data_IF_759919992363
#
_entry.id   IF_759919992363
#
_cell.length_a   1.000
_cell.length_b   1.000
_cell.length_c   1.000
_cell.angle_alpha   90.00
_cell.angle_beta   90.00
_cell.angle_gamma   90.00
#
_symmetry.space_group_name_H-M   'P 1'
#
loop_
_entity.id
_entity.type
_entity.pdbx_description
1 polymer ?
#
# COMPACT_ATOMS: atom_id res chain seq x y z
N UNK A 1 38.95 -1.17 -11.88
CA UNK A 1 37.72 -0.59 -12.00
C UNK A 1 36.80 -1.97 -11.26
N UNK A 2 36.47 -1.67 -9.97
CA UNK A 2 35.81 -2.82 -9.38
C UNK A 2 34.18 -2.76 -10.79
N UNK A 3 33.86 -4.31 -10.24
CA UNK A 3 32.65 -4.00 -11.15
C UNK A 3 31.65 -3.78 -10.18
N UNK A 4 30.73 -2.69 -10.48
CA UNK A 4 29.82 -1.87 -9.29
C UNK A 4 28.74 -3.54 -10.09
N UNK A 5 28.79 -4.50 -8.91
CA UNK A 5 27.08 -5.49 -9.11
C UNK A 5 26.16 -4.10 -8.87
N UNK A 6 24.99 -4.08 -9.79
CA UNK A 6 24.31 -3.84 -9.83
C UNK A 6 22.71 -4.29 -8.61
N UNK A 7 23.82 -4.11 -7.72
CA UNK A 7 22.48 -4.30 -7.04
C UNK A 7 21.02 -3.58 -7.15
N UNK A 8 20.43 -4.16 -7.35
CA UNK A 8 18.56 -3.85 -7.34
C UNK A 8 18.29 -3.05 -6.04
N UNK A 9 17.96 -1.96 -5.73
CA UNK A 9 17.40 -1.19 -4.77
C UNK A 9 16.25 -2.39 -3.39
N UNK A 10 16.48 -2.80 -2.24
CA UNK A 10 15.48 -3.12 -1.93
C UNK A 10 14.20 -2.87 -1.82
N UNK A 11 13.78 -1.83 -2.08
CA UNK A 11 12.82 -0.88 -2.47
C UNK A 11 12.11 -1.46 -3.67
N UNK A 12 12.30 -1.60 -4.49
CA UNK A 12 12.47 -2.05 -6.23
C UNK A 12 11.33 -3.32 -5.57
N UNK A 13 10.22 -3.64 -6.36
CA UNK A 13 9.48 -4.45 -6.66
C UNK A 13 10.33 -5.32 -7.67
N UNK A 14 11.59 -5.29 -8.42
CA UNK A 14 12.15 -6.18 -9.38
C UNK A 14 13.56 -6.73 -8.06
N UNK A 15 13.23 -6.19 -7.07
CA UNK A 15 14.44 -7.29 -6.27
C UNK A 15 13.63 -8.33 -5.43
N UNK A 16 12.67 -8.56 -5.58
CA UNK A 16 11.99 -9.13 -5.19
C UNK A 16 11.55 -10.54 -5.83
N UNK A 17 11.32 -11.98 -5.68
CA UNK A 17 10.76 -12.64 -5.94
C UNK A 17 9.15 -13.80 -5.44
N UNK A 18 8.38 -13.51 -6.43
CA UNK A 18 6.99 -13.68 -5.91
C UNK A 18 6.04 -13.55 -6.65
N UNK A 19 4.41 -14.06 -6.19
CA UNK A 19 3.61 -13.06 -7.10
C UNK A 19 3.29 -11.52 -6.67
N UNK A 20 3.29 -10.62 -7.77
CA UNK A 20 2.32 -9.33 -7.07
C UNK A 20 1.07 -9.47 -7.11
N UNK A 21 0.79 -8.96 -6.19
CA UNK A 21 -0.23 -8.80 -5.64
C UNK A 21 -1.24 -7.95 -5.82
N UNK A 22 -1.95 -7.70 -7.46
CA UNK A 22 -2.49 -6.68 -7.89
C UNK A 22 -4.09 -5.94 -6.97
N UNK A 23 -4.48 -7.58 -6.51
CA UNK A 23 -5.74 -7.13 -5.97
C UNK A 23 -5.39 -5.87 -4.71
N UNK A 24 -4.41 -5.76 -4.00
CA UNK A 24 -3.74 -4.75 -3.30
C UNK A 24 -3.83 -3.10 -4.17
N UNK A 25 -4.09 -3.27 -5.31
CA UNK A 25 -4.20 -1.81 -6.08
C UNK A 25 -5.88 -1.18 -6.43
N UNK A 26 -6.36 -2.17 -6.38
CA UNK A 26 -8.11 -2.00 -5.99
C UNK A 26 -8.16 -0.79 -5.42
N UNK A 27 -7.60 -0.07 -4.35
CA UNK A 27 -7.79 1.43 -3.49
C UNK A 27 -7.55 2.21 -5.03
N UNK A 28 -6.24 1.96 -5.92
CA UNK A 28 -5.93 3.11 -6.61
C UNK A 28 -6.90 2.93 -7.76
N UNK A 29 -7.54 2.22 -8.16
CA UNK A 29 -8.60 1.87 -9.08
C UNK A 29 -10.09 2.51 -9.09
N UNK A 30 -9.95 3.81 -8.49
CA UNK A 30 -11.69 4.44 -7.82
C UNK A 30 -11.74 5.47 -9.19
N UNK A 31 -10.61 5.79 -10.31
CA UNK A 31 -11.06 6.73 -11.53
C UNK A 31 -11.54 5.32 -12.55
N UNK A 32 -11.39 4.14 -12.75
CA UNK A 32 -12.53 3.21 -13.32
C UNK A 32 -13.98 3.24 -12.98
N UNK A 33 -14.56 3.20 -13.66
CA UNK A 33 -15.94 2.74 -13.88
C UNK A 33 -16.10 1.91 -14.12
N UNK A 34 -15.99 0.98 -13.43
CA UNK A 34 -16.46 -0.83 -13.36
C UNK A 34 -18.21 -0.66 -13.31
N UNK A 35 -18.80 -1.68 -14.24
CA UNK A 35 -20.23 -1.89 -13.82
C UNK A 35 -20.97 -2.34 -12.58
N UNK A 36 -20.54 -1.35 -11.48
CA UNK A 36 -20.50 -1.48 -10.32
C UNK A 36 -21.18 0.19 -9.51
N UNK A 37 -22.04 -0.06 -9.10
CA UNK A 37 -22.27 1.66 -8.97
C UNK A 37 -21.28 2.22 -7.50
N UNK A 38 -21.12 3.81 -8.15
CA UNK A 38 -20.58 4.42 -7.38
C UNK A 38 -20.14 4.42 -5.74
N UNK A 39 -21.72 3.37 -5.43
CA UNK A 39 -21.17 3.06 -3.46
C UNK A 39 -20.40 1.52 -3.54
N UNK A 40 -19.51 0.79 -4.66
CA UNK A 40 -18.66 0.00 -3.97
C UNK A 40 -17.20 0.40 -4.00
N UNK A 41 -17.06 1.94 -4.79
CA UNK A 41 -15.71 2.24 -4.77
C UNK A 41 -15.23 3.00 -4.28
N UNK A 42 -15.95 3.31 -2.48
CA UNK A 42 -15.63 3.68 -1.47
C UNK A 42 -15.36 2.75 -0.21
N UNK A 43 -15.31 1.72 -0.55
CA UNK A 43 -14.84 0.83 0.43
C UNK A 43 -13.63 0.63 1.11
N UNK A 44 -12.32 1.11 0.57
CA UNK A 44 -11.41 0.84 0.44
C UNK A 44 -10.78 2.28 0.24
N UNK A 45 -9.78 2.78 1.10
CA UNK A 45 -8.82 4.24 0.72
C UNK A 45 -7.36 3.87 1.18
N UNK A 46 -6.17 4.89 0.86
CA UNK A 46 -5.59 4.24 0.90
C UNK A 46 -4.96 5.87 1.11
N UNK A 47 -4.10 6.63 2.27
CA UNK A 47 -3.74 8.01 2.08
C UNK A 47 -2.25 7.95 2.41
N UNK A 48 -1.69 8.98 1.61
CA UNK A 48 -0.06 8.68 1.87
C UNK A 48 0.03 9.91 3.32
N UNK A 49 0.66 9.59 3.99
CA UNK A 49 1.08 9.86 5.09
C UNK A 49 2.85 10.33 5.23
N UNK A 50 3.58 9.86 4.19
CA UNK A 50 4.84 10.40 4.06
C UNK A 50 5.29 10.74 2.88
N UNK A 51 5.88 11.75 2.85
CA UNK A 51 6.54 12.50 1.53
C UNK A 51 8.37 11.97 1.07
N UNK A 52 8.05 10.88 0.28
CA UNK A 52 9.11 10.35 -0.56
C UNK A 52 9.91 11.26 -1.11
N UNK A 53 11.14 10.69 -1.29
CA UNK A 53 12.55 11.61 -2.26
C UNK A 53 13.50 10.51 -2.71
N UNK A 54 14.00 10.36 -3.64
CA UNK A 54 14.82 9.82 -4.54
C UNK A 54 15.74 10.15 -4.86
N UNK A 55 17.33 9.33 -4.68
CA UNK A 55 18.60 9.99 -5.44
C UNK A 55 19.12 8.74 -5.55
N UNK A 56 20.16 9.07 -6.84
CA UNK A 56 21.75 7.88 -6.78
C UNK A 56 22.09 7.62 -5.86
N UNK A 57 22.73 8.86 -5.22
CA UNK A 57 23.61 8.52 -4.20
C UNK A 57 22.91 8.73 -2.71
N UNK A 58 23.12 8.73 -1.49
CA UNK A 58 22.70 9.32 -0.62
C UNK A 58 23.44 11.07 0.00
N UNK A 59 23.85 11.08 -0.42
CA UNK A 59 24.61 12.46 -0.59
C UNK A 59 24.31 13.41 -1.44
N UNK A 60 24.12 12.79 -2.77
CA UNK A 60 23.10 13.26 -4.03
C UNK A 60 22.45 14.15 -4.14
N UNK A 61 21.68 15.10 -4.98
CA UNK A 61 20.86 15.81 -4.91
C UNK A 61 19.56 14.90 -4.92
N UNK A 62 18.37 15.30 -3.74
CA UNK A 62 17.32 14.60 -3.64
C UNK A 62 15.77 15.49 -4.10
N UNK A 63 15.04 14.40 -4.81
CA UNK A 63 14.09 14.59 -5.93
C UNK A 63 12.75 14.47 -4.65
N UNK A 64 11.93 14.66 -5.13
CA UNK A 64 10.73 14.45 -4.75
C UNK A 64 10.04 13.49 -5.52
N UNK A 65 9.45 12.82 -4.86
CA UNK A 65 7.96 12.02 -5.34
C UNK A 65 6.77 12.69 -5.22
N UNK A 66 6.18 12.68 -6.18
CA UNK A 66 5.09 13.62 -5.89
C UNK A 66 3.83 13.24 -7.07
N UNK A 67 2.97 12.65 -6.34
CA UNK A 67 1.29 11.93 -6.76
C UNK A 67 0.72 12.62 -7.18
N UNK A 68 0.46 13.16 -8.62
CA UNK A 68 -0.55 14.46 -8.64
C UNK A 68 -2.15 13.53 -8.81
N UNK A 69 -2.35 12.16 -8.43
CA UNK A 69 -3.72 11.72 -8.58
C UNK A 69 -5.07 12.31 -7.70
N UNK A 70 -4.63 12.99 -6.50
CA UNK A 70 -5.60 13.96 -5.67
C UNK A 70 -5.84 14.83 -6.27
N UNK A 71 -5.30 15.34 -7.17
CA UNK A 71 -5.28 16.84 -7.37
C UNK A 71 -6.04 16.72 -8.96
N UNK A 72 -5.87 15.68 -9.63
CA UNK A 72 -6.97 15.47 -10.70
C UNK A 72 -8.45 14.89 -10.43
N UNK A 73 -8.10 13.82 -9.52
CA UNK A 73 -9.63 13.66 -8.90
C UNK A 73 -10.52 14.99 -8.51
N UNK A 74 -9.98 15.75 -7.30
CA UNK A 74 -10.61 17.05 -7.14
C UNK A 74 -11.13 17.91 -8.18
N UNK A 75 -9.79 18.51 -9.45
CA UNK A 75 -10.21 19.25 -10.44
C UNK A 75 -11.54 18.98 -11.75
N UNK A 76 -11.75 17.33 -11.31
CA UNK A 76 -12.86 16.99 -12.18
C UNK A 76 -14.48 16.13 -11.36
N UNK A 77 -14.01 15.97 -10.18
CA UNK A 77 -15.72 15.72 -9.43
C UNK A 77 -16.30 16.97 -9.16
N UNK A 78 -16.14 18.22 -9.06
CA UNK A 78 -16.89 19.21 -8.67
C UNK A 78 -16.87 20.66 -9.36
N UNK A 79 -16.08 20.50 -10.90
CA UNK A 79 -16.09 21.84 -11.17
C UNK A 79 -16.58 21.93 -13.12
N UNK A 80 -16.94 22.76 -13.27
CA UNK A 80 -16.99 22.87 -14.95
C UNK A 80 -16.03 23.30 -15.81
N UNK A 81 -14.57 22.51 -15.19
CA UNK A 81 -13.19 22.51 -15.64
C UNK A 81 -12.81 21.89 -17.09
N UNK A 82 -12.38 22.88 -18.28
CA UNK A 82 -11.81 22.55 -19.24
C UNK A 82 -11.87 20.68 -19.37
N UNK A 83 -11.82 20.20 -20.46
CA UNK A 83 -11.50 18.70 -20.14
C UNK A 83 -10.11 18.82 -21.03
N UNK A 84 -9.65 17.79 -20.52
CA UNK A 84 -7.65 17.63 -20.94
C UNK A 84 -8.32 16.92 -22.42
N UNK A 85 -6.99 17.01 -23.61
CA UNK A 85 -7.17 16.89 -24.76
C UNK A 85 -7.30 15.50 -25.00
N UNK A 86 -8.14 14.91 -25.42
CA UNK A 86 -9.06 13.81 -25.98
C UNK A 86 -9.91 12.91 -24.88
N UNK A 87 -9.93 14.07 -23.82
CA UNK A 87 -11.35 13.10 -23.14
C UNK A 87 -13.18 14.06 -23.54
N UNK A 88 -13.62 12.84 -23.18
CA UNK A 88 -15.51 13.72 -23.57
C UNK A 88 -16.15 13.48 -22.04
N UNK A 89 -16.14 14.08 -21.72
CA UNK A 89 -17.46 13.98 -20.48
C UNK A 89 -19.10 13.48 -21.33
N UNK A 90 -19.81 12.77 -20.37
CA UNK A 90 -20.85 11.98 -20.36
C UNK A 90 -21.82 12.08 -19.63
N UNK A 91 -22.84 11.79 -19.53
CA UNK A 91 -23.85 11.76 -18.39
C UNK A 91 -24.76 9.70 -18.78
N UNK A 92 -24.80 9.74 -17.65
CA UNK A 92 -25.50 7.86 -17.52
C UNK A 92 -27.13 8.38 -17.62
N UNK A 93 -28.07 8.22 -18.73
CA UNK A 93 -29.39 8.54 -18.37
C UNK A 93 -30.11 7.63 -17.49
N UNK A 94 -29.56 6.80 -17.17
CA UNK A 94 -29.94 5.67 -15.36
C UNK A 94 -29.81 5.73 -14.26
N UNK A 95 -28.76 6.30 -14.38
CA UNK A 95 -28.18 6.77 -12.77
C UNK A 95 -27.99 8.20 -12.79
N UNK A 96 -28.07 9.68 -13.73
CA UNK A 96 -27.73 10.73 -14.06
C UNK A 96 -26.19 11.12 -13.29
N UNK A 97 -25.34 9.78 -13.20
CA UNK A 97 -23.75 9.86 -13.03
C UNK A 97 -22.98 10.35 -14.40
N UNK A 98 -22.40 11.67 -13.45
CA UNK A 98 -21.29 11.51 -15.03
C UNK A 98 -19.95 10.94 -15.10
N UNK A 99 -19.34 10.59 -16.11
CA UNK A 99 -18.44 9.66 -16.44
C UNK A 99 -17.48 10.13 -17.89
N UNK A 100 -16.31 9.74 -17.56
CA UNK A 100 -15.37 10.15 -18.90
C UNK A 100 -15.19 8.80 -20.08
N UNK A 101 -14.42 9.24 -20.78
CA UNK A 101 -14.09 8.30 -22.00
C UNK A 101 -12.80 9.06 -22.56
N UNK A 102 -11.69 8.58 -23.35
CA UNK A 102 -10.61 9.12 -23.23
C UNK A 102 -10.25 8.08 -25.01
N UNK A 103 -10.13 8.98 -26.25
CA UNK A 103 -9.99 8.75 -27.35
C UNK A 103 -8.94 7.75 -27.71
N UNK A 104 -7.85 7.38 -27.10
CA UNK A 104 -7.10 6.44 -27.06
C UNK A 104 -7.25 5.25 -26.12
N UNK A 105 -7.96 5.09 -25.56
CA UNK A 105 -8.61 4.17 -24.58
C UNK A 105 -9.51 4.12 -24.41
N UNK A 106 -10.57 3.69 -26.18
CA UNK A 106 -12.23 4.14 -26.35
C UNK A 106 -12.89 2.91 -25.51
N UNK A 107 -12.90 1.69 -25.32
CA UNK A 107 -13.27 0.89 -24.49
C UNK A 107 -13.58 0.78 -22.71
N UNK A 108 -12.88 2.22 -22.25
CA UNK A 108 -12.75 2.41 -20.95
C UNK A 108 -13.53 3.32 -20.73
N UNK A 109 -14.32 3.31 -19.42
CA UNK A 109 -15.15 4.66 -18.85
C UNK A 109 -14.69 4.87 -17.66
N UNK A 110 -14.79 6.48 -17.16
CA UNK A 110 -13.92 6.88 -16.26
C UNK A 110 -14.74 7.74 -15.12
N UNK A 111 -14.83 7.33 -14.01
CA UNK A 111 -15.39 8.54 -12.67
C UNK A 111 -14.75 9.90 -13.17
N UNK A 112 -13.33 10.31 -13.46
CA UNK A 112 -13.00 11.17 -13.56
C UNK A 112 -11.31 11.39 -14.93
N UNK A 113 -11.14 12.18 -15.55
CA UNK A 113 -10.37 12.11 -16.51
C UNK A 113 -9.16 12.08 -15.40
N UNK A 114 -7.95 11.03 -16.07
CA UNK A 114 -6.15 10.62 -15.29
C UNK A 114 -5.58 11.25 -16.51
N UNK A 115 -4.44 11.42 -16.10
CA UNK A 115 -3.13 11.80 -17.12
C UNK A 115 -3.16 10.35 -18.40
N UNK A 116 -3.01 10.63 -19.50
CA UNK A 116 -3.28 9.57 -20.37
C UNK A 116 -1.43 10.18 -21.01
N UNK A 117 -0.66 9.10 -20.76
CA UNK A 117 0.55 9.81 -21.37
C UNK A 117 0.93 9.45 -22.74
N UNK A 118 1.56 10.79 -23.49
CA UNK A 118 2.22 11.08 -24.50
C UNK A 118 3.45 11.11 -24.01
N UNK A 119 4.39 10.19 -23.93
CA UNK A 119 5.58 10.58 -23.48
C UNK A 119 7.03 9.24 -23.44
N UNK A 120 8.15 9.48 -24.12
CA UNK A 120 9.03 8.94 -23.35
C UNK A 120 9.53 9.18 -22.10
N UNK A 121 8.84 8.41 -21.32
CA UNK A 121 9.48 8.13 -19.86
C UNK A 121 10.90 7.81 -19.83
N UNK A 122 12.13 8.38 -19.77
CA UNK A 122 13.22 8.01 -19.47
C UNK A 122 12.83 7.69 -17.97
N UNK A 123 13.48 6.32 -17.27
CA UNK A 123 13.76 5.86 -15.95
C UNK A 123 14.62 6.83 -15.21
N UNK A 124 14.58 7.08 -14.43
CA UNK A 124 15.38 7.98 -13.81
C UNK A 124 16.08 6.49 -13.02
N UNK A 125 17.94 6.63 -12.85
CA UNK A 125 17.94 6.02 -11.66
C UNK A 125 17.94 6.32 -10.55
N UNK A 126 17.17 5.38 -9.40
CA UNK A 126 17.20 5.78 -8.34
C UNK A 126 17.16 4.50 -7.48
N UNK A 127 18.45 4.76 -6.87
CA UNK A 127 18.98 3.88 -5.21
C UNK A 127 18.24 4.08 -4.38
N UNK A 128 18.23 4.97 -3.89
CA UNK A 128 17.86 5.35 -2.24
C UNK A 128 16.33 6.18 -2.35
N UNK A 129 15.74 5.81 -1.60
CA UNK A 129 14.54 6.39 -1.12
C UNK A 129 14.17 6.80 0.02
N UNK A 130 14.60 7.87 0.57
CA UNK A 130 14.88 9.03 1.66
C UNK A 130 12.94 9.18 1.79
N UNK A 131 12.52 9.52 3.28
CA UNK A 131 11.27 9.97 3.91
C UNK A 131 12.07 10.41 5.53
N UNK A 132 11.06 11.07 5.62
CA UNK A 132 11.01 11.32 7.20
C UNK A 132 9.36 10.79 7.89
N UNK A 133 9.82 9.96 9.03
CA UNK A 133 8.46 9.08 8.86
C UNK A 133 7.88 9.03 10.39
N UNK A 134 7.05 7.72 10.82
CA UNK A 134 7.35 7.45 12.56
C UNK A 134 7.89 6.32 12.50
N UNK A 135 8.11 5.97 13.57
CA UNK A 135 8.71 4.12 13.58
C UNK A 135 8.04 3.45 15.19
N UNK A 136 8.34 2.18 15.05
CA UNK A 136 7.78 1.31 16.20
C UNK A 136 8.10 -0.01 16.41
N UNK A 137 8.89 -0.98 17.15
CA UNK A 137 9.18 -1.96 17.41
C UNK A 137 7.66 -2.58 17.92
N UNK A 138 7.45 -3.86 16.95
CA UNK A 138 6.70 -4.97 17.66
C UNK A 138 7.00 -5.82 17.33
N UNK A 139 6.69 -7.36 18.65
CA UNK A 139 7.01 -8.52 18.52
C UNK A 139 6.12 -9.18 17.46
N UNK A 140 7.04 -10.37 17.46
CA UNK A 140 6.01 -11.41 16.55
C UNK A 140 5.56 -12.75 17.65
N UNK A 141 4.18 -13.40 17.12
CA UNK A 141 3.82 -14.70 17.08
C UNK A 141 4.58 -15.25 16.87
N UNK A 142 5.07 -16.78 17.42
CA UNK A 142 5.50 -18.07 17.07
C UNK A 142 5.03 -18.63 16.22
N UNK A 143 3.87 -18.42 15.42
CA UNK A 143 3.06 -19.25 14.34
C UNK A 143 3.63 -18.44 13.23
N UNK A 144 3.88 -18.80 11.84
CA UNK A 144 3.78 -18.19 10.52
C UNK A 144 2.72 -18.90 9.81
N UNK A 145 1.72 -17.82 9.46
CA UNK A 145 0.62 -18.19 8.11
C UNK A 145 1.01 -17.97 7.55
N UNK A 146 0.13 -18.77 6.41
CA UNK A 146 0.22 -18.57 4.93
C UNK A 146 -0.94 -17.33 4.55
N UNK A 147 -0.31 -16.23 3.41
CA UNK A 147 -1.17 -15.29 3.02
C UNK A 147 -2.12 -15.70 1.88
N UNK A 148 -3.52 -15.32 2.50
CA UNK A 148 -4.57 -15.50 1.60
C UNK A 148 -4.16 -15.67 -0.34
N UNK A 149 -3.65 -14.83 -0.50
CA UNK A 149 -3.56 -14.36 -2.28
C UNK A 149 -2.00 -14.54 -2.64
N UNK A 150 -0.70 -15.13 -1.10
CA UNK A 150 0.07 -15.27 -1.87
C UNK A 150 0.77 -16.64 -1.55
N UNK A 151 1.92 -17.09 -1.91
CA UNK A 151 2.83 -17.88 -1.91
C UNK A 151 3.85 -17.48 -0.72
N UNK A 152 3.53 -16.32 -0.41
CA UNK A 152 4.58 -15.78 1.07
C UNK A 152 4.19 -15.86 2.32
N UNK A 153 5.01 -16.07 3.13
CA UNK A 153 4.59 -16.02 4.96
C UNK A 153 4.35 -14.66 5.23
N UNK A 154 3.09 -14.72 6.03
CA UNK A 154 2.49 -13.47 6.76
C UNK A 154 2.87 -14.23 8.50
N UNK A 155 3.16 -13.07 8.87
CA UNK A 155 3.90 -13.47 10.59
C UNK A 155 2.66 -12.15 11.37
N UNK A 156 2.10 -12.45 12.61
CA UNK A 156 0.90 -11.88 13.09
C UNK A 156 2.02 -11.09 14.22
N UNK A 157 1.58 -10.10 14.32
CA UNK A 157 2.39 -8.57 15.60
C UNK A 157 1.95 -8.53 16.31
N UNK A 158 2.05 -8.94 17.96
CA UNK A 158 1.97 -8.24 18.92
C UNK A 158 2.30 -6.87 19.35
N UNK A 159 1.58 -6.21 19.99
CA UNK A 159 2.21 -4.66 20.83
C UNK A 159 2.49 -5.23 21.75
N UNK A 160 3.42 -4.36 22.81
CA UNK A 160 4.25 -4.83 24.00
C UNK A 160 2.83 -5.09 25.23
N UNK A 161 1.93 -5.17 25.20
CA UNK A 161 0.71 -5.68 25.83
C UNK A 161 0.64 -7.23 25.39
N UNK A 162 1.29 -7.54 24.66
CA UNK A 162 1.37 -9.28 24.01
C UNK A 162 -0.12 -8.73 23.31
N UNK A 163 -0.80 -8.20 22.97
CA UNK A 163 -2.30 -8.24 22.02
C UNK A 163 -1.52 -7.86 20.58
N UNK A 164 -2.64 -8.24 20.18
CA UNK A 164 -2.95 -8.52 18.32
C UNK A 164 -2.71 -7.17 17.70
N UNK A 165 -1.68 -7.02 17.31
CA UNK A 165 -1.10 -5.28 16.11
C UNK A 165 -1.55 -5.67 15.24
N UNK A 166 -1.67 -6.33 14.30
CA UNK A 166 -1.95 -6.46 12.80
C UNK A 166 -0.74 -7.67 12.15
N UNK A 167 -0.69 -8.02 10.79
CA UNK A 167 0.41 -8.52 10.19
C UNK A 167 1.23 -7.76 9.06
N UNK A 168 2.60 -8.76 9.32
CA UNK A 168 3.54 -8.67 7.97
C UNK A 168 3.45 -9.37 7.15
N UNK A 169 3.70 -9.44 6.18
CA UNK A 169 3.99 -10.42 4.67
C UNK A 169 5.77 -10.37 4.71
N UNK A 170 6.18 -11.78 5.04
CA UNK A 170 7.54 -11.52 4.95
C UNK A 170 8.25 -12.03 3.50
N UNK A 171 9.00 -11.94 2.80
CA UNK A 171 9.80 -12.29 1.51
C UNK A 171 10.39 -13.59 1.38
N UNK A 172 10.16 -14.40 2.21
CA UNK A 172 10.29 -15.70 2.38
C UNK A 172 9.08 -17.02 2.36
N UNK A 173 9.08 -18.46 1.75
CA UNK A 173 8.51 -19.13 1.75
C UNK A 173 8.25 -19.59 3.58
N UNK A 174 6.92 -19.70 3.70
CA UNK A 174 6.26 -20.77 5.18
C UNK A 174 7.48 -21.57 5.28
N UNK A 175 8.10 -22.41 4.76
CA UNK A 175 9.29 -23.71 4.82
C UNK A 175 10.43 -23.07 5.40
N UNK A 176 11.12 -21.93 5.00
CA UNK A 176 12.25 -21.43 5.44
C UNK A 176 11.99 -20.35 6.77
N UNK A 177 10.76 -20.02 6.78
CA UNK A 177 10.69 -18.99 8.11
C UNK A 177 10.44 -19.80 9.13
N UNK A 178 10.52 -21.45 9.25
CA UNK A 178 10.41 -22.26 10.27
C UNK A 178 11.60 -22.40 10.53
N UNK A 179 12.45 -22.22 9.76
CA UNK A 179 13.82 -22.62 10.11
C UNK A 179 14.64 -21.37 10.92
N UNK A 180 14.65 -20.43 10.36
CA UNK A 180 15.31 -18.93 11.01
C UNK A 180 14.79 -18.79 12.32
N UNK A 181 16.21 -18.64 13.12
CA UNK A 181 15.54 -17.93 14.89
C UNK A 181 14.64 -16.89 14.97
N UNK A 182 14.17 -16.86 15.74
CA UNK A 182 12.74 -16.21 16.26
C UNK A 182 13.32 -15.15 16.48
N UNK A 183 13.26 -14.16 15.07
CA UNK A 183 13.46 -12.46 15.31
C UNK A 183 12.44 -11.80 16.42
N UNK A 184 12.78 -11.45 17.37
CA UNK A 184 11.51 -11.50 18.95
C UNK A 184 10.69 -10.15 18.27
N UNK A 185 11.75 -9.04 17.70
CA UNK A 185 11.45 -7.83 17.41
C UNK A 185 11.12 -7.28 16.32
N UNK A 186 10.44 -6.35 15.21
CA UNK A 186 10.48 -6.11 14.14
C UNK A 186 10.94 -4.39 14.08
N UNK A 187 11.83 -3.58 13.46
CA UNK A 187 11.62 -2.01 13.32
C UNK A 187 11.10 -2.10 12.40
N UNK A 188 9.91 -1.30 12.83
CA UNK A 188 8.59 -0.83 11.43
C UNK A 188 8.92 0.86 11.58
N UNK A 189 8.75 1.03 9.78
CA UNK A 189 8.03 2.40 9.94
C UNK A 189 6.92 2.69 8.91
N UNK A 190 6.21 3.68 9.22
CA UNK A 190 5.20 3.37 8.68
C UNK A 190 5.04 4.31 7.37
N UNK A 191 4.27 4.04 6.33
CA UNK A 191 4.18 4.43 4.90
C UNK A 191 2.98 5.18 4.65
N UNK A 192 1.99 5.01 4.71
CA UNK A 192 -0.05 5.40 4.76
C UNK A 192 -0.47 4.84 5.62
N UNK A 193 -1.75 5.83 5.89
CA UNK A 193 -2.62 5.50 6.90
C UNK A 193 -3.68 4.88 5.61
N UNK A 194 -4.38 3.72 5.95
CA UNK A 194 -6.18 3.80 5.62
C UNK A 194 -7.09 3.06 6.29
N UNK A 195 -8.02 2.65 5.21
CA UNK A 195 -9.44 2.35 6.09
C UNK A 195 -10.11 1.32 5.22
N UNK A 196 -11.02 0.90 5.57
CA UNK A 196 -11.96 -0.03 5.14
C UNK A 196 -12.95 0.02 5.83
N UNK A 197 -14.14 -0.08 5.02
CA UNK A 197 -15.55 -0.73 5.56
C UNK A 197 -15.98 -1.51 5.71
N UNK A 198 -16.25 -2.00 7.29
CA UNK A 198 -16.36 -3.43 6.93
C UNK A 198 -18.34 -3.91 7.12
N UNK A 199 -18.56 -2.79 7.19
CA UNK A 199 -20.09 -2.99 6.95
C UNK A 199 -20.82 -3.64 5.86
N UNK A 200 -21.10 -4.72 5.63
CA UNK A 200 -21.72 -5.44 4.59
C UNK A 200 -23.08 -5.14 4.47
N UNK A 201 -24.06 -4.80 3.47
CA UNK A 201 -25.01 -4.18 3.46
C UNK A 201 -26.59 -5.47 3.53
N UNK A 202 -25.49 -6.72 3.39
CA UNK A 202 -26.28 -7.85 3.45
C UNK A 202 -26.09 -8.95 3.88
N UNK A 203 -25.21 -8.48 5.46
CA UNK A 203 -25.46 -9.71 6.65
C UNK A 203 -24.13 -11.01 5.80
N UNK A 204 -23.38 -10.96 4.54
CA UNK A 204 -22.39 -11.85 5.09
C UNK A 204 -21.28 -11.98 5.72
N UNK A 205 -21.00 -13.05 6.24
CA UNK A 205 -19.70 -13.13 6.82
C UNK A 205 -18.16 -12.51 6.34
N UNK A 206 -17.53 -11.73 7.57
CA UNK A 206 -15.98 -11.31 6.87
C UNK A 206 -15.82 -11.86 6.11
N UNK A 207 -15.39 -13.46 6.07
CA UNK A 207 -14.42 -14.54 5.29
C UNK A 207 -15.19 -14.59 3.97
N UNK A 208 -16.46 -14.05 3.88
CA UNK A 208 -17.05 -14.30 2.59
C UNK A 208 -16.96 -13.01 1.66
N UNK A 209 -16.23 -11.79 2.75
CA UNK A 209 -16.07 -10.24 2.28
C UNK A 209 -15.21 -10.47 0.38
N UNK A 210 -15.56 -10.00 -0.50
CA UNK A 210 -14.83 -9.70 -1.27
C UNK A 210 -12.93 -9.10 -1.20
N UNK A 211 -13.38 -9.00 -0.51
CA UNK A 211 -11.02 -8.33 -0.06
C UNK A 211 -10.84 -9.02 0.96
N UNK A 212 -11.14 -10.11 1.68
CA UNK A 212 -10.64 -11.55 2.63
C UNK A 212 -9.32 -11.47 1.94
N UNK A 213 -9.12 -11.72 0.29
CA UNK A 213 -7.92 -11.93 -0.10
C UNK A 213 -6.59 -11.33 0.11
N UNK A 214 -7.00 -9.19 -0.03
CA UNK A 214 -6.31 -8.47 0.33
C UNK A 214 -5.79 -8.66 1.85
N UNK A 215 -6.75 -9.28 2.95
CA UNK A 215 -6.20 -8.51 4.27
C UNK A 215 -5.73 -9.65 5.07
N UNK A 216 -4.98 -10.22 5.06
CA UNK A 216 -4.70 -11.69 5.28
C UNK A 216 -4.34 -11.79 7.01
N UNK A 217 -4.56 -10.26 7.95
CA UNK A 217 -4.85 -10.48 9.22
C UNK A 217 -6.42 -10.64 9.46
N UNK A 218 -7.74 -10.59 8.58
CA UNK A 218 -8.60 -10.99 8.84
C UNK A 218 -9.03 -12.87 9.12
N UNK A 219 -7.74 -13.62 8.09
CA UNK A 219 -7.72 -14.95 8.28
C UNK A 219 -6.74 -15.97 9.52
N UNK A 220 -5.95 -14.76 10.11
CA UNK A 220 -5.53 -14.95 11.13
C UNK A 220 -6.58 -15.37 12.51
N UNK A 221 -6.06 -16.27 13.18
CA UNK A 221 -6.98 -16.80 14.55
C UNK A 221 -7.03 -15.68 15.39
N UNK A 222 -6.05 -14.55 15.90
CA UNK A 222 -6.04 -13.89 16.47
C UNK A 222 -7.19 -12.16 16.20
N UNK A 223 -7.49 -12.49 15.18
CA UNK A 223 -8.74 -11.42 14.78
C UNK A 223 -10.07 -11.54 14.83
N UNK A 224 -10.47 -10.20 15.44
CA UNK A 224 -11.66 -10.07 15.97
C UNK A 224 -12.83 -10.19 15.02
N UNK A 225 -13.34 -11.31 14.70
CA UNK A 225 -14.28 -11.60 13.94
C UNK A 225 -15.77 -11.31 13.90
N UNK A 226 -16.02 -10.69 15.08
CA UNK A 226 -17.71 -9.90 15.78
C UNK A 226 -17.34 -8.21 14.78
N UNK A 227 -15.75 -8.08 14.89
CA UNK A 227 -15.51 -6.05 14.14
C UNK A 227 -16.60 -5.94 13.39
N UNK A 228 -17.16 -4.39 13.40
CA UNK A 228 -17.74 -4.35 12.66
C UNK A 228 -17.30 -2.38 12.38
N UNK A 229 -17.96 -1.84 11.29
CA UNK A 229 -18.10 -0.95 10.84
C UNK A 229 -16.76 -0.50 10.11
N UNK A 230 -15.82 0.33 10.89
CA UNK A 230 -14.52 1.32 10.05
C UNK A 230 -13.35 0.78 10.45
N UNK A 231 -12.55 -0.59 9.77
CA UNK A 231 -11.63 -0.92 9.96
C UNK A 231 -10.30 0.00 9.97
N UNK A 232 -9.69 0.63 10.33
CA UNK A 232 -8.38 1.76 10.40
C UNK A 232 -7.11 0.88 10.97
N UNK A 233 -5.80 0.99 10.15
CA UNK A 233 -4.58 0.94 9.85
C UNK A 233 -3.45 1.59 9.66
N UNK A 234 -2.67 1.63 9.34
CA UNK A 234 -1.10 2.05 8.97
C UNK A 234 -0.68 0.75 7.72
N UNK A 235 -0.18 1.17 6.69
CA UNK A 235 0.39 0.27 6.34
C UNK A 235 2.06 0.43 6.47
N UNK A 236 2.62 -0.48 6.59
CA UNK A 236 3.67 -0.24 7.59
C UNK A 236 5.00 -1.32 6.31
N UNK A 237 6.37 -0.63 6.84
CA UNK A 237 7.80 -1.31 6.30
C UNK A 237 8.46 -2.05 7.37
N UNK A 238 9.02 -3.40 7.44
CA UNK A 238 9.98 -3.54 8.27
C UNK A 238 11.75 -3.47 7.68
N UNK A 239 12.19 -3.07 8.69
CA UNK A 239 13.22 -2.45 7.92
C UNK A 239 14.83 -3.17 8.78
N UNK A 240 15.83 -3.41 8.36
CA UNK A 240 16.92 -3.70 9.40
C UNK A 240 18.02 -2.64 8.42
N UNK A 241 18.36 -2.23 9.96
CA UNK A 241 19.20 -0.92 9.44
C UNK A 241 21.02 -1.42 8.64
N UNK A 242 21.18 -1.11 8.18
CA UNK A 242 22.58 -1.59 7.67
C UNK A 242 23.77 -0.53 7.85
N UNK A 243 23.38 0.72 8.47
CA UNK A 243 24.33 2.08 8.63
C UNK A 243 23.46 2.59 9.21
N UNK A 244 23.70 3.68 9.98
CA UNK A 244 23.30 4.70 10.55
C UNK A 244 22.38 5.68 9.59
N UNK A 245 21.12 5.66 9.82
CA UNK A 245 20.18 6.70 8.64
C UNK A 245 19.87 5.98 7.67
N UNK A 246 20.44 4.34 7.55
CA UNK A 246 20.49 3.26 6.27
C UNK A 246 19.87 2.35 6.11
N UNK A 247 18.87 1.98 5.48
CA UNK A 247 18.17 0.79 5.99
C UNK A 247 17.71 -0.02 4.70
N UNK A 248 17.49 -1.13 4.88
CA UNK A 248 16.77 -2.23 3.44
C UNK A 248 15.66 -2.61 4.28
N UNK A 249 14.59 -2.55 3.38
CA UNK A 249 13.25 -3.21 3.51
C UNK A 249 13.47 -4.68 3.21
N UNK A 250 12.97 -5.48 4.41
CA UNK A 250 12.63 -6.94 4.66
C UNK A 250 11.35 -7.54 4.40
N UNK A 251 10.19 -6.82 4.65
CA UNK A 251 8.67 -7.26 4.59
C UNK A 251 7.69 -6.04 4.83
N UNK A 252 6.38 -5.83 4.27
CA UNK A 252 5.81 -4.76 4.38
C UNK A 252 4.26 -5.57 4.86
N UNK A 253 3.17 -4.34 5.52
CA UNK A 253 2.10 -5.53 6.00
C UNK A 253 1.38 -4.02 6.52
N UNK A 254 0.43 -4.39 7.62
CA UNK A 254 -0.70 -3.51 7.97
C UNK A 254 -0.42 -3.82 9.77
N UNK A 255 -0.53 -2.35 10.35
CA UNK A 255 -1.04 -2.63 12.10
C UNK A 255 -1.97 -1.44 12.35
N UNK A 256 -2.72 -2.20 13.18
CA UNK A 256 -4.06 -1.16 13.74
C UNK A 256 -3.86 0.15 14.02
N UNK A 257 -4.50 0.95 13.95
CA UNK A 257 -4.50 2.65 13.78
C UNK A 257 -4.08 2.66 15.08
N UNK A 258 -5.19 2.56 15.71
CA UNK A 258 -4.99 2.76 17.50
C UNK A 258 -3.82 2.05 18.27
N UNK A 259 -3.15 0.88 17.38
CA UNK A 259 -1.95 0.33 18.26
C UNK A 259 -0.78 1.53 17.69
N UNK A 260 -0.97 1.64 16.30
CA UNK A 260 0.49 2.38 15.97
C UNK A 260 0.54 4.12 16.75
N UNK A 261 -0.71 4.46 16.87
CA UNK A 261 -1.03 5.96 17.28
C UNK A 261 -0.61 5.81 18.91
N UNK A 262 -0.54 4.77 19.41
CA UNK A 262 0.15 4.81 20.65
C UNK A 262 1.71 4.73 20.69
N UNK A 263 2.05 3.61 20.16
CA UNK A 263 3.13 3.19 20.07
C UNK A 263 4.26 3.67 19.18
N UNK A 264 4.06 4.63 18.25
CA UNK A 264 4.73 4.99 17.35
C UNK A 264 5.78 6.18 17.81
N UNK A 265 6.40 6.86 17.41
CA UNK A 265 7.24 7.80 17.38
C UNK A 265 7.93 8.28 16.41
N UNK A 266 7.84 9.77 15.69
CA UNK A 266 8.42 10.95 15.41
C UNK A 266 10.14 9.86 14.86
N UNK A 267 10.88 9.10 13.80
CA UNK A 267 11.91 9.18 13.47
C UNK A 267 12.39 10.29 13.19
N UNK A 268 14.27 9.94 13.12
CA UNK A 268 14.64 10.75 12.02
C UNK A 268 14.03 10.91 10.32
N UNK A 269 15.25 11.19 9.83
CA UNK A 269 15.41 11.05 8.36
C UNK A 269 15.95 9.34 8.03
N UNK A 270 15.41 8.52 7.00
CA UNK A 270 15.79 7.22 6.76
C UNK A 270 15.83 7.19 5.24
N UNK A 271 17.36 6.80 4.96
CA UNK A 271 17.29 5.95 3.98
C UNK A 271 17.17 4.63 3.64
N UNK A 272 15.99 3.92 2.49
CA UNK A 272 15.97 2.96 1.97
C UNK A 272 17.12 2.62 1.10
N UNK A 273 17.88 1.30 1.40
CA UNK A 273 18.77 1.21 -0.01
C UNK A 273 18.39 0.07 -0.43
#
# INVERSE_FOLDING_TARGET
MAVEDAVLPSWSWVSWQGNVQSESWQSGHDYLRQNNSAEQVSRWQTIPTVQWHYSEDLSSTRYPIVSRAPEWRHLYQHTSTLLPPGWKHHTDAATDDSYFTHESIPNHQFWYPIPVGIGNGRASRSRYLHCKTRRASLEVFPEPYRSCTGRCTVVALRDPDGKFAGCLRLNVWVQDARSSQPLTAFDLIELSSGSVCLDNNDGEDLLDHPLTDVFDEWAVPYWDKDRKGIYEFYNVMFIEWKAPGVASRLAVGRVFKSVWERIAREEGEVAIS
#
